data_IF_324040319592
#
_entry.id   IF_324040319592
#
_cell.length_a   1.000
_cell.length_b   1.000
_cell.length_c   1.000
_cell.angle_alpha   90.00
_cell.angle_beta   90.00
_cell.angle_gamma   90.00
#
_symmetry.space_group_name_H-M   'P 1'
#
loop_
_entity.id
_entity.type
_entity.pdbx_description
1 polymer ?
#
# COMPACT_ATOMS: atom_id res chain seq x y z
N UNK A 1 -7.00 -7.92 -5.41
CA UNK A 1 -7.64 -6.57 -5.77
C UNK A 1 -7.29 -5.71 -6.99
N UNK A 2 -5.98 -5.83 -7.48
CA UNK A 2 -6.10 -5.74 -9.09
C UNK A 2 -7.22 -5.78 -10.29
N UNK A 3 -8.32 -6.95 -10.00
CA UNK A 3 -9.33 -6.86 -10.98
C UNK A 3 -10.67 -6.10 -10.56
N UNK A 4 -10.63 -5.73 -9.20
CA UNK A 4 -11.53 -5.04 -8.71
C UNK A 4 -11.42 -3.00 -8.94
N UNK A 5 -10.13 -3.09 -8.86
CA UNK A 5 -9.71 -1.99 -10.13
C UNK A 5 -9.93 -1.70 -11.14
N UNK A 6 -9.51 -2.75 -12.18
CA UNK A 6 -10.08 -3.31 -13.46
C UNK A 6 -11.39 -3.11 -13.93
N UNK A 7 -11.90 -3.59 -13.26
CA UNK A 7 -13.88 -3.36 -13.43
C UNK A 7 -14.34 -2.19 -12.94
N UNK A 8 -13.71 -1.32 -12.28
CA UNK A 8 -13.91 -0.32 -11.39
C UNK A 8 -14.85 -0.19 -10.11
N UNK A 9 -14.79 -0.83 -9.62
CA UNK A 9 -15.32 -1.28 -8.13
C UNK A 9 -14.39 -0.75 -7.09
N UNK A 10 -13.04 -0.63 -7.63
CA UNK A 10 -11.91 0.30 -6.75
C UNK A 10 -11.51 1.07 -7.15
N UNK A 11 -11.14 2.51 -7.19
CA UNK A 11 -10.57 3.07 -7.19
C UNK A 11 -8.97 3.18 -7.44
N UNK A 12 -8.50 3.38 -5.86
CA UNK A 12 -6.92 2.75 -5.38
C UNK A 12 -6.85 2.04 -4.16
N UNK A 13 -5.75 1.20 -4.28
CA UNK A 13 -5.26 0.37 -3.00
C UNK A 13 -4.63 0.84 -2.03
N UNK A 14 -4.82 0.88 -0.82
CA UNK A 14 -3.95 1.49 0.28
C UNK A 14 -3.16 0.06 0.98
N UNK A 15 -2.40 -0.10 1.47
CA UNK A 15 -2.07 -0.58 2.99
C UNK A 15 -2.03 -0.31 4.52
N UNK A 16 -1.98 -1.16 5.04
CA UNK A 16 -1.80 -0.78 6.62
C UNK A 16 -1.11 -1.36 7.59
N UNK A 17 -0.85 -0.87 8.52
CA UNK A 17 0.49 -1.67 9.12
C UNK A 17 1.73 -2.36 8.47
N UNK A 18 2.21 -1.78 8.01
CA UNK A 18 3.55 -2.11 7.18
C UNK A 18 4.40 -1.44 7.56
N UNK A 19 5.89 -1.95 7.37
CA UNK A 19 7.07 -1.34 7.42
C UNK A 19 7.44 -1.01 5.88
N UNK A 20 8.84 0.16 6.06
CA UNK A 20 9.33 0.48 4.52
C UNK A 20 9.50 -0.74 3.52
N UNK A 21 10.36 -1.33 4.34
CA UNK A 21 10.33 -2.41 3.26
C UNK A 21 9.41 -3.02 2.36
N UNK A 22 8.43 -3.67 3.09
CA UNK A 22 7.19 -4.41 3.36
C UNK A 22 6.11 -3.61 1.62
N UNK A 23 6.49 -1.96 1.83
CA UNK A 23 5.62 -1.40 1.17
C UNK A 23 6.69 -0.88 -0.13
N UNK A 24 8.32 -0.96 -0.17
CA UNK A 24 8.67 -0.86 -1.16
C UNK A 24 8.40 -2.28 -1.84
N UNK A 25 8.11 -3.71 -1.62
CA UNK A 25 7.76 -4.89 -2.18
C UNK A 25 6.45 -4.50 -2.72
N UNK A 26 5.36 -3.93 -2.42
CA UNK A 26 4.22 -3.52 -2.73
C UNK A 26 4.59 -2.96 -4.03
N UNK A 27 4.91 -2.24 -4.09
CA UNK A 27 5.44 -1.55 -5.57
C UNK A 27 6.15 -1.90 -6.18
N UNK A 28 7.46 -3.02 -5.77
CA UNK A 28 8.35 -3.71 -6.96
C UNK A 28 7.26 -4.35 -7.63
N UNK A 29 6.59 -5.30 -6.86
CA UNK A 29 5.55 -6.46 -7.73
C UNK A 29 4.38 -5.64 -8.01
N UNK A 30 4.00 -4.66 -8.04
CA UNK A 30 3.02 -3.79 -8.79
C UNK A 30 3.69 -3.42 -10.40
N UNK A 31 4.77 -3.24 -9.83
CA UNK A 31 5.69 -2.56 -11.57
C UNK A 31 5.80 -3.86 -12.25
N UNK A 32 6.55 -5.31 -11.85
CA UNK A 32 7.03 -6.23 -12.36
C UNK A 32 5.72 -6.43 -12.88
N UNK A 33 4.58 -6.75 -12.46
CA UNK A 33 3.52 -7.56 -12.73
C UNK A 33 2.65 -6.61 -13.63
N UNK A 34 2.18 -5.45 -13.79
CA UNK A 34 1.76 -3.99 -14.03
C UNK A 34 0.40 -4.47 -13.66
N UNK A 35 0.32 -4.26 -12.13
CA UNK A 35 -0.49 -4.69 -11.32
C UNK A 35 -0.90 -2.93 -10.76
N UNK A 36 -1.93 -2.95 -10.14
CA UNK A 36 -2.50 -1.51 -9.90
C UNK A 36 -1.23 -1.01 -8.68
N UNK A 37 -0.93 -0.12 -8.61
CA UNK A 37 0.08 0.45 -7.48
C UNK A 37 -0.94 0.69 -6.40
N UNK A 38 -0.06 0.42 -5.12
CA UNK A 38 -1.02 1.39 -3.90
C UNK A 38 -0.44 2.81 -3.94
N UNK A 39 -1.14 3.24 -3.73
CA UNK A 39 -1.20 4.76 -3.08
C UNK A 39 -1.54 5.73 -1.99
N UNK A 40 -1.09 4.56 -0.61
CA UNK A 40 -1.70 5.17 0.63
C UNK A 40 -1.27 4.04 1.54
N UNK A 41 -0.67 4.51 2.53
CA UNK A 41 -0.22 3.58 4.10
C UNK A 41 -0.59 4.07 5.25
N UNK A 42 -1.70 3.42 5.74
CA UNK A 42 -2.28 3.80 6.62
C UNK A 42 -1.63 3.08 8.45
N UNK A 43 -0.39 3.82 8.71
CA UNK A 43 0.16 3.59 10.08
C UNK A 43 -0.27 3.97 11.25
N UNK A 44 0.22 3.98 12.35
CA UNK A 44 -0.31 4.78 13.09
C UNK A 44 0.76 5.81 13.73
N UNK A 45 0.12 6.87 13.54
CA UNK A 45 1.50 7.84 13.93
C UNK A 45 0.32 8.75 14.92
N UNK A 46 0.98 9.05 16.38
CA UNK A 46 0.42 9.78 17.19
C UNK A 46 1.66 10.38 18.00
N UNK A 47 1.26 11.46 19.11
CA UNK A 47 2.37 11.98 20.15
C UNK A 47 3.02 10.64 20.75
N UNK A 48 3.03 9.99 21.02
CA UNK A 48 3.64 8.71 21.58
C UNK A 48 3.96 8.10 20.63
N UNK A 49 3.61 7.77 19.34
CA UNK A 49 3.95 6.84 17.94
C UNK A 49 4.63 7.69 17.31
N UNK A 50 6.02 7.94 16.82
CA UNK A 50 6.46 8.51 15.83
C UNK A 50 7.31 7.93 14.80
N UNK A 51 7.58 6.53 14.87
CA UNK A 51 8.10 5.64 14.32
C UNK A 51 7.36 5.76 12.62
N UNK A 52 6.33 5.79 12.72
CA UNK A 52 5.39 5.28 11.40
C UNK A 52 5.28 4.11 10.90
N UNK A 53 5.94 3.19 12.00
CA UNK A 53 6.41 1.80 11.13
C UNK A 53 5.69 0.53 12.40
N UNK A 54 6.04 -0.88 11.87
CA UNK A 54 5.86 -1.93 13.02
C UNK A 54 6.89 -2.18 13.34
#
# INVERSE_FOLDING_TARGET
MNNLVKVGKVRHIGISNESAWGTNQYLKFAEQKKLARIVSIQNAYNFLNRKFEF
#
